data_IF_547941514815
#
_entry.id   IF_547941514815
#
_cell.length_a   1.000
_cell.length_b   1.000
_cell.length_c   1.000
_cell.angle_alpha   90.00
_cell.angle_beta   90.00
_cell.angle_gamma   90.00
#
_symmetry.space_group_name_H-M   'P 1'
#
loop_
_entity.id
_entity.type
_entity.pdbx_description
1 polymer ?
#
# COMPACT_ATOMS: atom_id res chain seq x y z
N UNK A 1 11.28 8.56 47.24
CA UNK A 1 10.63 7.86 45.93
C UNK A 1 9.83 8.51 45.55
N UNK A 2 9.99 9.70 44.70
CA UNK A 2 8.40 10.14 43.73
C UNK A 2 8.41 10.26 42.65
N UNK A 3 7.22 9.48 41.75
CA UNK A 3 6.40 9.71 41.05
C UNK A 3 6.70 10.74 39.88
N UNK A 4 6.07 9.73 39.15
CA UNK A 4 4.91 10.60 37.18
C UNK A 4 5.32 9.20 36.31
N UNK A 5 4.22 9.20 35.63
CA UNK A 5 3.54 9.06 34.20
C UNK A 5 4.04 10.01 33.60
N UNK A 6 4.41 10.19 32.30
CA UNK A 6 3.38 10.08 31.54
C UNK A 6 3.84 9.08 30.24
N UNK A 7 3.28 8.11 29.72
CA UNK A 7 2.54 8.54 28.74
C UNK A 7 3.57 9.24 27.85
N UNK A 8 4.33 8.04 27.12
CA UNK A 8 5.57 7.83 25.75
C UNK A 8 4.67 7.24 24.42
N UNK A 9 3.88 7.64 23.98
CA UNK A 9 4.16 7.43 22.62
C UNK A 9 5.51 7.54 22.05
N UNK A 10 5.51 6.07 22.30
CA UNK A 10 6.74 5.59 21.27
C UNK A 10 6.05 5.82 19.54
N UNK A 11 6.20 7.59 19.27
CA UNK A 11 5.81 7.63 17.94
C UNK A 11 6.34 7.00 17.20
N UNK A 12 5.85 6.27 16.06
CA UNK A 12 6.46 6.15 14.92
C UNK A 12 7.14 7.31 14.36
N UNK A 13 8.75 7.00 14.11
CA UNK A 13 9.52 8.47 13.74
C UNK A 13 8.83 8.97 12.80
N UNK A 14 8.24 10.23 12.87
CA UNK A 14 7.63 10.65 11.90
C UNK A 14 8.42 11.14 10.60
N UNK A 15 9.43 10.11 10.06
CA UNK A 15 10.49 10.19 9.27
C UNK A 15 11.06 8.65 8.65
N UNK A 16 9.99 7.82 9.16
CA UNK A 16 10.32 6.40 8.73
C UNK A 16 9.46 6.87 7.42
N UNK A 17 9.78 7.65 6.48
CA UNK A 17 10.17 7.41 4.89
C UNK A 17 10.32 5.75 4.87
N UNK A 18 9.13 5.02 4.83
CA UNK A 18 9.66 3.26 4.18
C UNK A 18 9.63 4.08 3.09
N UNK A 19 10.99 3.97 2.76
CA UNK A 19 11.52 3.80 1.46
C UNK A 19 11.64 2.56 1.23
N UNK A 20 10.27 1.76 0.56
CA UNK A 20 10.89 0.10 0.32
C UNK A 20 11.90 0.38 -0.99
N UNK A 21 12.85 0.41 -1.10
CA UNK A 21 13.72 0.47 -2.03
C UNK A 21 13.28 -1.18 -2.99
N UNK A 22 13.26 -0.50 -4.23
CA UNK A 22 12.85 -1.34 -5.04
C UNK A 22 10.93 -1.63 -5.08
N UNK A 23 10.22 -0.85 -4.39
CA UNK A 23 9.11 -1.47 -4.78
C UNK A 23 7.55 0.18 -5.11
N UNK A 24 8.18 0.64 -6.33
CA UNK A 24 7.12 1.71 -6.84
C UNK A 24 6.49 0.95 -7.71
N UNK A 25 5.58 -0.06 -7.66
CA UNK A 25 4.92 -0.58 -8.07
C UNK A 25 3.17 0.11 -7.57
N UNK A 26 2.63 0.97 -8.18
CA UNK A 26 1.48 1.60 -7.41
C UNK A 26 0.29 0.51 -7.95
N UNK A 27 -0.76 0.17 -7.77
CA UNK A 27 -1.54 -0.66 -8.15
C UNK A 27 -2.90 -0.23 -7.44
N UNK A 28 -4.10 0.22 -8.51
CA UNK A 28 -5.28 0.98 -8.31
C UNK A 28 -6.08 0.36 -8.80
N UNK A 29 -7.32 -0.38 -7.86
CA UNK A 29 -8.32 -1.36 -8.44
C UNK A 29 -9.50 -1.48 -6.89
N UNK A 30 -10.36 -1.93 -7.42
CA UNK A 30 -11.51 -2.83 -6.37
C UNK A 30 -10.82 -3.95 -5.75
N UNK A 31 -11.33 -4.02 -4.48
CA UNK A 31 -10.91 -5.04 -3.38
C UNK A 31 -12.40 -5.40 -3.00
N UNK A 32 -12.88 -6.53 -2.89
CA UNK A 32 -14.01 -7.23 -2.88
C UNK A 32 -13.87 -8.36 -1.96
N UNK A 33 -14.26 -8.58 -0.56
CA UNK A 33 -13.47 -9.59 0.24
C UNK A 33 -12.19 -10.09 0.18
N UNK A 34 -10.81 -8.88 0.39
CA UNK A 34 -9.93 -9.20 0.86
C UNK A 34 -8.89 -9.21 -0.55
N UNK A 35 -9.80 -9.66 -2.11
CA UNK A 35 -9.32 -10.30 -2.86
C UNK A 35 -9.32 -8.64 -4.43
N UNK A 36 -8.08 -8.78 -5.33
CA UNK A 36 -8.78 -7.98 -6.16
C UNK A 36 -9.80 -8.06 -7.01
N UNK A 37 -10.72 -6.97 -7.32
CA UNK A 37 -12.12 -8.00 -8.36
C UNK A 37 -11.91 -6.34 -8.97
N UNK A 38 -12.35 -6.48 -10.65
CA UNK A 38 -12.24 -5.73 -11.66
C UNK A 38 -11.38 -5.46 -12.13
N UNK A 39 -11.35 -4.38 -12.84
CA UNK A 39 -10.31 -3.53 -13.90
C UNK A 39 -9.15 -2.60 -12.48
N UNK A 40 -8.11 -3.75 -12.46
CA UNK A 40 -6.63 -3.08 -11.82
C UNK A 40 -5.81 -2.50 -12.58
N UNK A 41 -5.46 -1.06 -12.40
CA UNK A 41 -4.46 -0.49 -13.11
C UNK A 41 -2.76 -0.71 -12.58
N UNK A 42 -1.91 -0.85 -13.10
CA UNK A 42 -0.65 -0.94 -12.61
C UNK A 42 0.23 0.90 -13.02
N UNK A 43 0.40 1.12 -12.00
CA UNK A 43 1.44 1.89 -12.87
C UNK A 43 3.02 2.37 -11.94
N UNK A 44 3.78 2.72 -12.88
CA UNK A 44 5.18 2.84 -12.87
C UNK A 44 5.42 3.80 -11.55
N UNK A 45 7.28 3.94 -11.09
CA UNK A 45 7.21 4.65 -10.22
C UNK A 45 7.18 6.23 -9.90
N UNK A 46 7.02 6.34 -11.71
CA UNK A 46 6.59 7.79 -11.92
C UNK A 46 5.07 8.20 -11.78
N UNK A 47 4.27 7.36 -11.45
CA UNK A 47 2.61 7.55 -11.86
C UNK A 47 2.63 7.28 -12.98
N UNK A 48 3.05 6.95 -14.08
CA UNK A 48 2.56 6.30 -15.53
C UNK A 48 1.89 4.82 -15.48
N UNK A 49 1.24 5.07 -16.35
CA UNK A 49 0.38 3.42 -16.39
C UNK A 49 1.21 2.80 -16.93
N UNK A 50 1.38 1.47 -16.25
CA UNK A 50 2.06 0.49 -17.21
C UNK A 50 1.06 -0.71 -18.33
N UNK A 51 0.03 -0.70 -17.50
CA UNK A 51 -0.78 -1.66 -17.83
C UNK A 51 -2.27 -2.13 -17.37
N UNK A 52 -3.16 -1.79 -17.62
CA UNK A 52 -4.25 -2.80 -17.30
C UNK A 52 -4.39 -4.02 -17.14
N UNK A 53 -5.06 -4.81 -16.44
CA UNK A 53 -4.84 -6.09 -15.51
C UNK A 53 -6.67 -6.21 -14.79
N UNK A 54 -7.37 -7.22 -15.48
CA UNK A 54 -8.61 -7.44 -14.82
C UNK A 54 -8.37 -8.59 -13.99
N UNK A 55 -8.90 -8.45 -12.62
CA UNK A 55 -8.61 -9.43 -11.84
C UNK A 55 -10.08 -10.11 -11.29
N UNK A 56 -10.01 -11.14 -10.92
CA UNK A 56 -11.45 -12.02 -10.54
C UNK A 56 -11.41 -12.60 -9.31
N UNK A 57 -11.74 -12.36 -7.97
CA UNK A 57 -11.30 -12.81 -7.09
C UNK A 57 -10.07 -13.33 -6.86
N UNK A 58 -9.06 -12.18 -6.69
CA UNK A 58 -7.72 -12.20 -6.74
C UNK A 58 -7.25 -12.81 -8.25
N UNK A 59 -7.42 -13.31 -8.96
CA UNK A 59 -6.85 -14.13 -10.21
C UNK A 59 -6.97 -12.75 -10.97
N UNK A 60 -5.70 -12.58 -11.92
CA UNK A 60 -5.51 -11.86 -13.46
C UNK A 60 -6.19 -12.95 -14.32
N UNK A 61 -6.91 -12.15 -14.68
CA UNK A 61 -8.11 -12.27 -15.79
C UNK A 61 -6.98 -11.74 -17.06
N UNK A 62 -6.08 -12.90 -18.06
CA UNK A 62 -5.74 -12.12 -19.37
C UNK A 62 -6.45 -12.52 -20.45
#
# INVERSE_FOLDING_TARGET
>A
MKSAKPDESMGLPADMERVLEGQTKKREGTYANDLLEGEVMEYDERGKLLRKVLYKAGVEQK
#
